data_IF_144117679304
#
_entry.id   IF_144117679304
#
_cell.length_a   1.000
_cell.length_b   1.000
_cell.length_c   1.000
_cell.angle_alpha   90.00
_cell.angle_beta   90.00
_cell.angle_gamma   90.00
#
_symmetry.space_group_name_H-M   'P 1'
#
loop_
_entity.id
_entity.type
_entity.pdbx_description
1 polymer ?
#
# COMPACT_ATOMS: atom_id res chain seq x y z
N UNK A 1 68.56 -45.48 2.54
CA UNK A 1 68.79 -44.31 2.54
C UNK A 1 67.31 -44.83 1.77
N UNK A 2 65.77 -44.21 2.07
CA UNK A 2 64.77 -44.47 1.13
C UNK A 2 64.05 -43.03 0.91
N UNK A 3 63.77 -42.52 -0.12
CA UNK A 3 63.63 -41.67 -0.72
C UNK A 3 61.71 -41.32 -0.19
N UNK A 4 61.33 -40.52 0.56
CA UNK A 4 60.03 -40.13 0.53
C UNK A 4 59.39 -39.11 -0.32
N UNK A 5 59.17 -39.46 -1.47
CA UNK A 5 57.90 -38.98 -2.81
C UNK A 5 57.07 -37.62 -1.91
N UNK A 6 57.81 -36.39 -2.03
CA UNK A 6 57.42 -35.23 -1.81
C UNK A 6 56.11 -34.66 -2.46
N UNK A 7 55.38 -35.35 -2.97
CA UNK A 7 54.41 -34.72 -3.78
C UNK A 7 52.87 -34.87 -3.32
N UNK A 8 52.46 -35.22 -2.05
CA UNK A 8 51.47 -35.15 -1.80
C UNK A 8 50.86 -34.22 -0.63
N UNK A 9 52.09 -33.26 0.12
CA UNK A 9 52.00 -31.91 0.73
C UNK A 9 51.57 -31.06 0.26
N UNK A 10 52.24 -30.66 -1.28
CA UNK A 10 51.86 -29.37 -2.18
C UNK A 10 50.60 -29.44 -2.44
N UNK A 11 49.77 -30.78 -2.86
CA UNK A 11 48.32 -30.87 -3.43
C UNK A 11 47.48 -30.38 -2.63
N UNK A 12 48.07 -30.87 -1.21
CA UNK A 12 46.66 -30.59 0.01
C UNK A 12 47.09 -28.74 0.64
N UNK A 13 47.80 -28.60 -0.02
CA UNK A 13 47.78 -26.98 0.57
C UNK A 13 47.00 -25.86 -0.62
N UNK A 14 47.02 -26.26 -1.78
CA UNK A 14 46.62 -25.67 -2.88
C UNK A 14 44.71 -26.42 -2.35
N UNK A 15 44.97 -27.64 -2.27
CA UNK A 15 43.03 -27.25 -1.90
C UNK A 15 42.33 -26.75 -0.78
N UNK A 16 43.56 -26.48 -0.01
CA UNK A 16 42.57 -25.87 1.30
C UNK A 16 42.95 -24.36 0.98
N UNK A 17 43.55 -23.65 -0.14
CA UNK A 17 43.44 -22.29 -0.66
C UNK A 17 42.06 -22.21 -1.04
N UNK A 18 41.51 -23.39 -1.87
CA UNK A 18 40.40 -23.03 -2.83
C UNK A 18 39.26 -23.31 -1.93
N UNK A 19 39.08 -23.67 -0.66
CA UNK A 19 37.81 -24.10 0.23
C UNK A 19 37.61 -22.71 0.93
N UNK A 20 38.93 -22.03 1.27
CA UNK A 20 38.75 -20.52 1.94
C UNK A 20 37.92 -19.55 1.36
N UNK A 21 38.69 -19.78 -0.17
CA UNK A 21 37.51 -18.76 -1.06
C UNK A 21 36.26 -19.00 -1.86
N UNK A 22 35.58 -20.17 -1.24
CA UNK A 22 34.48 -20.53 -1.22
C UNK A 22 33.33 -20.26 0.10
N UNK A 23 33.92 -19.91 0.87
CA UNK A 23 33.92 -19.83 2.33
C UNK A 23 33.48 -17.69 1.92
N UNK A 24 34.15 -17.28 1.40
CA UNK A 24 34.00 -15.92 1.15
C UNK A 24 32.63 -15.79 0.09
N UNK A 25 32.73 -16.42 -0.79
CA UNK A 25 31.56 -16.22 -1.61
C UNK A 25 30.06 -17.05 -1.27
N UNK A 26 30.20 -17.63 0.05
CA UNK A 26 29.25 -18.23 0.01
C UNK A 26 27.90 -17.32 1.34
N UNK A 27 29.16 -15.96 1.70
CA UNK A 27 28.23 -15.04 2.80
C UNK A 27 28.45 -14.15 1.30
N UNK A 28 27.89 -13.84 0.63
CA UNK A 28 27.20 -13.33 -0.67
C UNK A 28 25.86 -13.37 -1.43
N UNK A 29 25.82 -14.70 -0.08
CA UNK A 29 24.30 -14.73 -0.77
C UNK A 29 23.21 -14.46 0.14
N UNK A 30 23.51 -14.46 1.12
CA UNK A 30 23.34 -13.72 2.24
C UNK A 30 22.99 -12.08 2.05
N UNK A 31 22.54 -11.60 0.82
CA UNK A 31 21.95 -10.63 0.96
C UNK A 31 20.60 -10.62 2.29
N UNK A 32 21.15 -9.86 2.96
CA UNK A 32 20.18 -9.33 4.09
C UNK A 32 19.90 -7.93 3.16
N UNK A 33 18.87 -8.28 2.81
CA UNK A 33 17.56 -7.42 2.59
C UNK A 33 18.03 -6.78 4.47
N UNK A 34 19.05 -5.70 4.52
CA UNK A 34 18.75 -4.82 5.23
C UNK A 34 17.54 -4.01 5.04
N UNK A 35 16.42 -4.64 5.74
CA UNK A 35 14.88 -3.73 5.60
C UNK A 35 15.90 -2.15 6.32
N UNK A 36 15.65 -1.57 5.49
CA UNK A 36 16.23 -0.19 5.74
C UNK A 36 14.89 -0.05 7.10
N UNK A 37 15.65 -0.26 8.19
CA UNK A 37 15.04 0.47 9.47
C UNK A 37 13.80 1.47 8.84
N UNK A 38 12.94 1.64 9.04
CA UNK A 38 12.25 2.97 8.75
C UNK A 38 12.44 3.69 9.43
N UNK A 39 13.25 4.84 9.05
CA UNK A 39 13.72 5.69 9.77
C UNK A 39 13.27 6.21 10.49
N UNK A 40 12.88 6.12 12.07
CA UNK A 40 11.76 6.14 12.64
C UNK A 40 11.56 7.45 12.44
N UNK A 41 10.33 8.27 12.54
CA UNK A 41 10.46 9.68 12.22
C UNK A 41 10.32 10.17 13.65
N UNK A 42 10.71 11.29 13.80
CA UNK A 42 10.82 12.33 15.31
C UNK A 42 9.59 12.10 16.08
N UNK A 43 9.61 12.64 16.85
CA UNK A 43 8.18 13.22 17.88
C UNK A 43 7.64 14.35 16.78
N UNK A 44 6.52 14.32 16.65
CA UNK A 44 6.03 15.72 15.70
C UNK A 44 6.66 16.77 16.76
N UNK A 45 6.94 18.26 16.34
CA UNK A 45 7.50 19.72 17.37
C UNK A 45 6.92 20.43 17.10
N UNK A 46 7.03 20.96 15.37
CA UNK A 46 6.24 22.54 15.02
C UNK A 46 5.12 22.09 14.14
N UNK A 47 4.13 22.69 13.99
CA UNK A 47 3.53 22.36 13.09
C UNK A 47 3.45 23.46 11.86
N UNK A 48 3.80 23.02 10.61
CA UNK A 48 3.99 23.84 9.64
C UNK A 48 3.12 23.96 8.56
N UNK A 49 1.85 23.76 8.92
CA UNK A 49 0.96 23.57 7.60
C UNK A 49 0.99 25.17 6.62
N UNK A 50 1.40 25.91 6.96
CA UNK A 50 1.28 27.53 6.59
C UNK A 50 3.10 27.34 5.99
N UNK A 51 3.15 26.85 6.24
CA UNK A 51 4.70 26.32 4.61
C UNK A 51 4.61 24.93 3.55
N UNK A 52 3.61 24.16 3.93
CA UNK A 52 3.27 22.88 3.89
C UNK A 52 1.79 23.61 1.86
N UNK A 53 2.03 23.92 1.20
CA UNK A 53 1.44 23.85 -0.54
C UNK A 53 0.64 22.30 -0.43
N UNK A 54 -0.83 21.86 -0.32
CA UNK A 54 -1.52 20.88 -0.72
C UNK A 54 -2.11 21.52 -2.02
N UNK A 55 -1.87 19.76 -2.67
CA UNK A 55 -2.62 20.41 -4.66
C UNK A 55 -3.72 19.77 -4.34
N UNK A 56 -4.91 20.44 -3.96
CA UNK A 56 -6.35 19.70 -3.72
C UNK A 56 -7.00 20.41 -5.09
N UNK A 57 -6.06 20.86 -6.47
CA UNK A 57 -6.42 20.37 -7.30
C UNK A 57 -6.36 19.29 -8.14
N UNK A 58 -5.26 18.76 -8.18
CA UNK A 58 -4.61 17.28 -8.31
C UNK A 58 -4.60 16.06 -7.55
N UNK A 59 -5.97 16.37 -6.23
CA UNK A 59 -6.39 15.31 -5.48
C UNK A 59 -7.04 14.36 -6.06
N UNK A 60 -6.76 12.80 -5.71
CA UNK A 60 -7.29 11.69 -6.32
C UNK A 60 -7.43 10.78 -5.91
N UNK A 61 -8.99 9.80 -6.24
CA UNK A 61 -9.24 8.53 -5.50
C UNK A 61 -8.30 7.53 -5.93
N UNK A 62 -7.48 6.76 -5.28
CA UNK A 62 -6.47 5.69 -6.25
C UNK A 62 -7.47 4.45 -5.95
N UNK A 63 -6.62 3.07 -6.57
CA UNK A 63 -6.80 2.19 -6.39
C UNK A 63 -5.57 1.72 -6.25
N UNK A 64 -5.57 0.08 -5.12
CA UNK A 64 -4.97 -0.14 -4.60
C UNK A 64 -3.31 -0.07 -5.74
N UNK A 65 -3.04 -0.39 -6.73
CA UNK A 65 -2.15 0.16 -7.30
C UNK A 65 -1.36 1.27 -7.54
N UNK A 66 -2.34 2.21 -7.12
CA UNK A 66 -2.23 3.97 -6.47
C UNK A 66 -2.64 4.28 -8.13
N UNK A 67 -3.22 3.71 -9.10
CA UNK A 67 -3.69 4.53 -10.37
C UNK A 67 -5.11 5.02 -9.45
N UNK A 68 -5.58 6.47 -11.03
CA UNK A 68 -6.99 6.93 -10.47
C UNK A 68 -7.96 6.16 -10.26
N UNK A 69 -8.82 5.92 -9.85
CA UNK A 69 -9.90 5.16 -9.48
C UNK A 69 -10.99 5.69 -9.98
N UNK A 70 -11.77 4.79 -11.18
CA UNK A 70 -12.90 5.63 -11.82
C UNK A 70 -14.28 4.66 -11.12
N UNK A 71 -13.61 4.04 -10.03
CA UNK A 71 -14.63 2.93 -9.79
C UNK A 71 -14.77 2.75 -8.35
N UNK A 72 -15.08 2.91 -7.54
CA UNK A 72 -15.38 2.35 -5.84
C UNK A 72 -16.18 1.61 -5.62
N UNK A 73 -16.04 0.89 -4.94
CA UNK A 73 -17.16 -0.17 -4.27
C UNK A 73 -16.88 -0.64 -2.88
N UNK A 74 -18.18 -0.55 -2.25
CA UNK A 74 -17.98 -1.47 -0.46
C UNK A 74 -17.15 -2.75 -0.58
N UNK A 75 -16.43 -2.64 0.46
CA UNK A 75 -14.90 -3.42 1.11
C UNK A 75 -14.15 -3.70 -0.13
N UNK A 76 -14.21 -2.74 -0.85
CA UNK A 76 -12.68 -2.29 -1.87
C UNK A 76 -11.77 -1.43 -0.70
N UNK A 77 -10.73 -1.80 -1.42
CA UNK A 77 -9.38 -0.76 -0.50
C UNK A 77 -9.37 0.19 -1.55
N UNK A 78 -9.36 1.66 -1.19
CA UNK A 78 -9.34 2.58 -1.92
C UNK A 78 -8.53 3.88 -0.97
N UNK A 79 -7.74 4.41 -1.85
CA UNK A 79 -6.88 5.67 -1.41
C UNK A 79 -7.13 7.04 -1.37
N UNK A 80 -6.83 7.98 -1.18
CA UNK A 80 -6.63 9.10 -1.07
C UNK A 80 -5.27 10.02 -1.47
N UNK A 81 -4.72 10.04 -2.70
CA UNK A 81 -3.59 10.63 -3.10
C UNK A 81 -3.54 11.88 -3.24
N UNK A 82 -2.65 13.20 -2.50
CA UNK A 82 -2.75 14.24 -2.61
C UNK A 82 -1.42 14.67 -2.85
N UNK A 83 -1.31 15.67 -3.59
CA UNK A 83 -0.02 16.32 -3.90
C UNK A 83 0.71 17.25 -3.17
N UNK A 84 1.97 17.32 -2.53
CA UNK A 84 2.06 18.23 -1.25
C UNK A 84 3.46 19.11 -2.57
N UNK A 85 3.67 20.25 -1.95
CA UNK A 85 5.06 20.81 -1.77
C UNK A 85 5.33 21.56 -0.42
N UNK A 86 6.32 21.81 0.23
CA UNK A 86 7.24 22.37 0.61
C UNK A 86 7.22 24.29 -0.14
N UNK A 87 6.98 25.03 0.52
CA UNK A 87 7.67 26.04 0.55
C UNK A 87 8.33 26.60 1.61
N UNK A 88 9.90 26.73 1.41
CA UNK A 88 10.34 26.86 2.43
C UNK A 88 11.19 26.35 3.39
N UNK A 89 12.25 26.39 4.21
CA UNK A 89 12.95 24.90 4.58
C UNK A 89 12.10 24.84 6.26
N UNK A 90 12.14 23.73 6.24
CA UNK A 90 11.47 23.13 7.17
C UNK A 90 12.58 21.77 7.83
N UNK A 91 12.41 21.10 9.16
CA UNK A 91 13.49 20.40 9.86
C UNK A 91 12.85 19.04 10.15
N UNK A 92 13.74 18.12 10.95
CA UNK A 92 13.48 16.85 11.17
C UNK A 92 12.23 16.98 12.41
N UNK A 93 11.05 16.39 12.56
CA UNK A 93 10.46 17.13 14.05
C UNK A 93 8.93 17.88 13.16
N UNK A 94 9.04 18.61 12.09
CA UNK A 94 8.09 19.29 11.75
C UNK A 94 7.52 18.60 11.33
N UNK A 95 5.74 19.14 11.13
CA UNK A 95 4.77 18.43 10.38
C UNK A 95 3.68 18.57 10.14
N UNK A 96 2.80 18.46 9.08
CA UNK A 96 1.81 18.88 8.40
C UNK A 96 0.54 18.27 9.11
N UNK A 97 -0.59 18.65 8.94
CA UNK A 97 -1.76 17.44 8.83
C UNK A 97 -3.06 18.22 8.11
N UNK A 98 -3.58 16.93 8.14
CA UNK A 98 -4.79 17.55 6.51
C UNK A 98 -5.81 16.60 6.95
N UNK A 99 -7.47 17.38 6.77
CA UNK A 99 -8.48 16.08 6.83
C UNK A 99 -8.51 15.41 5.47
N UNK A 100 -8.44 13.99 5.20
CA UNK A 100 -8.97 13.07 4.34
C UNK A 100 -10.14 12.17 4.61
N UNK A 101 -10.66 12.57 5.18
CA UNK A 101 -11.98 11.73 5.27
C UNK A 101 -12.64 12.15 4.29
N UNK A 102 -13.52 11.30 3.13
CA UNK A 102 -13.98 10.70 2.29
C UNK A 102 -15.31 10.53 2.36
N UNK A 103 -16.24 11.41 2.06
CA UNK A 103 -17.87 11.81 2.18
C UNK A 103 -18.32 11.92 0.70
N UNK A 104 -19.66 11.35 0.27
CA UNK A 104 -20.61 11.52 -0.60
C UNK A 104 -20.97 12.84 -0.40
N UNK A 105 -20.42 14.00 -0.99
CA UNK A 105 -20.65 15.48 -1.41
C UNK A 105 -22.53 15.69 -1.07
N UNK A 106 -23.00 15.10 -1.66
CA UNK A 106 -24.47 15.40 -1.61
C UNK A 106 -25.29 15.25 0.05
N UNK A 107 -24.61 14.22 0.65
CA UNK A 107 -25.51 13.25 1.96
C UNK A 107 -24.47 13.73 3.33
N UNK A 108 -23.08 13.94 2.43
CA UNK A 108 -21.95 13.68 3.50
C UNK A 108 -21.84 12.28 4.29
N UNK A 109 -23.05 11.59 3.62
CA UNK A 109 -22.46 10.41 4.09
C UNK A 109 -20.79 9.48 3.86
N UNK A 110 -20.23 9.23 5.18
CA UNK A 110 -18.76 8.77 5.31
C UNK A 110 -18.72 7.30 4.31
N UNK A 111 -17.92 7.61 3.41
CA UNK A 111 -17.40 6.20 2.75
C UNK A 111 -16.32 6.02 2.79
N UNK A 112 -15.21 6.43 3.23
CA UNK A 112 -13.77 6.32 3.42
C UNK A 112 -13.01 6.56 4.49
N UNK A 113 -12.86 6.06 5.82
CA UNK A 113 -12.30 6.53 6.97
C UNK A 113 -11.42 5.51 7.37
N UNK A 114 -10.32 5.64 8.31
CA UNK A 114 -9.64 4.32 8.48
C UNK A 114 -10.43 3.63 9.68
N UNK A 115 -10.81 2.75 9.72
CA UNK A 115 -11.38 1.94 11.22
C UNK A 115 -10.17 2.17 12.67
N UNK A 116 -8.67 2.09 12.06
CA UNK A 116 -7.86 1.31 13.20
C UNK A 116 -6.76 2.97 12.62
N UNK A 117 -5.95 3.56 13.43
CA UNK A 117 -4.85 4.24 12.90
C UNK A 117 -4.13 3.40 11.92
N UNK A 118 -3.35 3.85 10.91
CA UNK A 118 -2.73 3.57 9.73
C UNK A 118 -1.41 4.58 9.35
N UNK A 119 -0.34 3.94 9.17
CA UNK A 119 1.33 3.99 9.57
C UNK A 119 1.30 3.92 7.80
N UNK A 120 2.94 5.13 7.19
CA UNK A 120 2.91 4.48 6.08
C UNK A 120 4.35 5.86 5.91
N UNK A 121 5.13 5.20 4.83
CA UNK A 121 6.38 6.25 4.69
C UNK A 121 5.77 7.51 3.48
N UNK A 122 6.21 8.38 3.86
CA UNK A 122 5.76 9.83 2.62
C UNK A 122 7.18 9.92 2.05
N UNK A 123 6.97 10.01 0.79
CA UNK A 123 8.15 10.00 -0.35
C UNK A 123 7.89 10.92 -0.69
N UNK A 124 9.23 11.41 -1.40
CA UNK A 124 9.13 12.84 -2.52
C UNK A 124 8.86 12.06 -3.63
N UNK A 125 8.83 13.08 -4.52
CA UNK A 125 9.11 12.94 -5.81
C UNK A 125 9.60 12.34 -6.56
N UNK A 126 11.20 11.92 -5.94
CA UNK A 126 12.32 10.75 -6.23
C UNK A 126 12.24 10.02 -5.60
N UNK A 127 11.13 9.48 -4.69
CA UNK A 127 11.55 7.88 -4.14
C UNK A 127 11.87 8.12 -2.80
N UNK A 128 12.68 9.25 -2.41
CA UNK A 128 13.27 9.59 -1.07
C UNK A 128 12.20 9.70 0.01
N UNK A 129 12.27 8.76 1.34
CA UNK A 129 11.72 8.95 2.29
C UNK A 129 11.70 9.93 3.12
N UNK A 130 11.00 11.28 3.23
CA UNK A 130 10.88 12.18 3.59
C UNK A 130 10.27 12.48 4.97
N UNK A 131 9.12 11.74 5.48
CA UNK A 131 8.84 11.56 6.65
C UNK A 131 8.09 10.51 7.03
N UNK A 132 7.28 10.06 7.98
CA UNK A 132 6.03 9.69 8.15
C UNK A 132 4.49 9.50 8.32
N UNK A 133 3.74 8.91 7.65
CA UNK A 133 2.68 9.55 7.78
C UNK A 133 1.71 8.92 8.86
N UNK A 134 0.61 9.02 9.56
CA UNK A 134 -0.14 8.86 9.93
C UNK A 134 -1.75 9.02 9.35
N UNK A 135 -2.68 8.10 9.40
CA UNK A 135 -4.02 8.45 8.95
C UNK A 135 -4.73 7.86 10.05
N UNK A 136 -5.06 8.47 11.04
CA UNK A 136 -5.97 8.54 12.52
C UNK A 136 -7.18 7.90 11.73
N UNK A 137 -7.81 7.81 13.21
CA UNK A 137 -9.66 7.47 13.25
C UNK A 137 -10.63 8.04 12.74
N UNK A 138 -9.74 9.34 13.51
CA UNK A 138 -10.62 11.00 13.12
C UNK A 138 -10.58 10.93 11.35
N UNK A 139 -9.79 10.56 11.26
CA UNK A 139 -9.62 10.96 9.16
C UNK A 139 -9.03 11.84 8.93
N UNK A 140 -8.22 12.15 10.20
CA UNK A 140 -6.88 13.15 9.49
C UNK A 140 -5.68 12.70 9.43
N UNK A 141 -4.79 13.11 8.40
CA UNK A 141 -3.46 12.64 7.81
C UNK A 141 -2.74 13.28 8.92
N UNK A 142 -1.68 13.30 9.74
CA UNK A 142 -0.65 13.72 9.84
C UNK A 142 0.61 13.30 9.54
N UNK A 143 1.66 13.96 8.81
CA UNK A 143 2.70 13.87 8.00
C UNK A 143 4.06 14.15 9.10
N UNK A 144 4.77 13.72 9.44
CA UNK A 144 6.17 14.23 10.56
C UNK A 144 7.13 13.77 9.28
N UNK A 145 7.95 15.57 9.31
CA UNK A 145 9.21 14.99 8.36
C UNK A 145 9.85 14.03 9.37
N UNK A 146 11.55 13.89 8.52
CA UNK A 146 13.08 13.13 9.07
C UNK A 146 13.86 13.85 8.96
N UNK A 147 15.13 13.05 9.03
CA UNK A 147 16.38 13.89 8.72
C UNK A 147 16.38 13.90 7.08
N UNK A 148 15.75 13.41 5.80
CA UNK A 148 16.22 14.18 4.79
C UNK A 148 15.71 15.40 4.32
N UNK A 149 14.60 15.75 5.02
CA UNK A 149 14.30 17.08 4.58
C UNK A 149 15.33 18.21 4.79
N UNK A 150 16.31 17.63 5.71
CA UNK A 150 17.39 19.30 6.25
C UNK A 150 18.26 18.96 4.93
N UNK A 151 17.81 18.21 3.62
CA UNK A 151 19.08 18.06 2.94
C UNK A 151 18.97 19.00 2.03
N UNK A 152 17.22 19.58 1.77
CA UNK A 152 17.64 20.68 0.74
C UNK A 152 16.07 21.54 0.79
N UNK A 153 16.51 22.64 0.67
CA UNK A 153 15.21 23.88 0.73
C UNK A 153 13.85 23.51 0.32
N UNK A 154 13.67 22.77 -0.53
CA UNK A 154 12.47 22.26 -0.98
C UNK A 154 12.10 20.75 -1.64
N UNK A 155 10.95 20.49 -0.89
CA UNK A 155 10.35 18.99 -1.05
C UNK A 155 9.14 19.36 -2.24
N UNK A 156 8.86 18.22 -2.47
CA UNK A 156 7.19 17.75 -3.16
C UNK A 156 7.55 16.01 -3.39
N UNK A 157 5.76 15.69 -3.34
CA UNK A 157 5.64 14.63 -3.21
C UNK A 157 4.27 14.47 -3.09
N UNK A 158 3.80 13.43 -2.71
CA UNK A 158 2.37 12.54 -2.42
C UNK A 158 2.09 12.00 -1.44
N UNK A 159 1.21 12.27 -0.81
CA UNK A 159 0.56 11.63 0.21
C UNK A 159 -0.54 10.41 -0.22
N UNK A 160 -0.06 9.32 0.05
CA UNK A 160 -1.29 8.11 -0.41
C UNK A 160 -1.43 7.21 0.68
N UNK A 161 -2.88 7.57 1.32
CA UNK A 161 -3.55 6.74 2.19
C UNK A 161 -4.08 5.89 1.39
N UNK A 162 -4.83 4.59 1.97
CA UNK A 162 -5.31 3.76 1.97
C UNK A 162 -6.07 2.99 3.26
N UNK A 163 -7.37 2.71 2.69
CA UNK A 163 -8.47 1.84 3.50
C UNK A 163 -9.31 0.88 2.68
N UNK A 164 -9.84 0.63 3.40
CA UNK A 164 -10.96 -0.42 3.13
C UNK A 164 -12.31 0.38 3.00
N UNK A 165 -13.54 0.77 2.03
CA UNK A 165 -14.50 2.01 1.74
C UNK A 165 -15.79 1.00 2.89
N UNK A 166 -16.46 1.65 3.42
CA UNK A 166 -17.47 1.79 4.08
C UNK A 166 -18.33 2.47 3.94
N UNK A 167 -19.90 1.80 2.94
CA UNK A 167 -20.71 2.80 1.97
C UNK A 167 -21.95 1.99 2.25
N UNK A 168 -23.02 2.28 3.14
CA UNK A 168 -24.03 1.74 3.11
C UNK A 168 -25.48 2.27 2.23
N UNK A 169 -25.19 3.60 1.70
CA UNK A 169 -26.14 4.20 0.71
C UNK A 169 -25.97 3.51 -0.40
N UNK A 170 -27.09 3.96 -1.09
CA UNK A 170 -27.50 3.32 -3.06
C UNK A 170 -25.90 3.53 -4.04
N UNK A 171 -25.77 1.94 -4.62
CA UNK A 171 -25.11 2.25 -5.95
C UNK A 171 -25.98 3.23 -6.88
N UNK A 172 -24.87 4.36 -7.48
CA UNK A 172 -24.66 5.48 -8.26
C UNK A 172 -24.03 5.34 -9.38
N UNK A 173 -24.47 5.49 -10.81
CA UNK A 173 -23.13 5.94 -11.58
C UNK A 173 -23.22 7.54 -11.37
N UNK A 174 -22.26 7.90 -11.53
CA UNK A 174 -21.68 9.18 -11.23
C UNK A 174 -21.74 10.06 -9.93
N UNK A 175 -21.29 9.43 -9.27
CA UNK A 175 -21.77 9.51 -8.09
C UNK A 175 -20.28 10.81 -7.62
N UNK A 176 -20.65 11.98 -6.57
CA UNK A 176 -19.78 12.72 -6.35
C UNK A 176 -19.38 12.72 -4.81
N UNK A 177 -17.79 13.33 -4.65
CA UNK A 177 -17.30 12.79 -3.39
C UNK A 177 -16.62 14.35 -3.09
N UNK A 178 -16.42 14.16 -1.97
CA UNK A 178 -15.77 15.12 -0.83
C UNK A 178 -14.51 14.52 -0.27
N UNK A 179 -13.48 15.01 -0.48
CA UNK A 179 -12.37 14.90 0.53
C UNK A 179 -12.22 15.87 1.36
N UNK A 180 -12.13 15.46 2.49
CA UNK A 180 -11.88 16.97 3.72
C UNK A 180 -12.79 17.75 3.42
N UNK A 181 -12.72 19.31 2.76
CA UNK A 181 -13.23 20.20 2.06
C UNK A 181 -13.11 20.48 0.65
N UNK A 182 -13.01 19.47 -0.21
CA UNK A 182 -13.08 19.38 -1.73
C UNK A 182 -14.06 18.54 -2.66
N UNK A 183 -14.44 18.79 -2.88
CA UNK A 183 -15.42 17.85 -4.03
C UNK A 183 -14.70 17.89 -5.27
N UNK A 184 -14.51 16.59 -5.23
CA UNK A 184 -13.80 15.99 -6.56
C UNK A 184 -14.34 16.50 -7.72
N UNK A 185 -14.17 17.10 -8.85
CA UNK A 185 -14.66 17.41 -10.14
C UNK A 185 -14.73 16.26 -10.64
N UNK A 186 -14.11 15.16 -10.65
CA UNK A 186 -14.24 13.44 -11.18
C UNK A 186 -15.12 13.19 -10.68
N UNK A 187 -16.75 12.54 -11.14
CA UNK A 187 -17.61 11.42 -10.99
C UNK A 187 -17.06 10.60 -10.86
N UNK A 188 -17.04 9.28 -9.70
CA UNK A 188 -17.01 7.89 -10.28
C UNK A 188 -17.73 6.78 -9.81
N UNK A 189 -17.98 6.25 -10.14
CA UNK A 189 -18.90 4.90 -10.03
C UNK A 189 -18.88 4.33 -8.77
N UNK A 190 -19.51 4.22 -8.04
CA UNK A 190 -19.90 3.66 -6.78
C UNK A 190 -21.31 2.30 -6.94
N UNK A 191 -20.39 1.22 -6.56
CA UNK A 191 -20.69 -0.26 -6.69
C UNK A 191 -20.75 -0.63 -5.20
N UNK A 192 -22.45 -0.75 -5.05
CA UNK A 192 -22.77 -1.93 -3.25
C UNK A 192 -22.85 -3.08 -3.93
N UNK A 193 -22.33 -3.90 -3.48
CA UNK A 193 -22.40 -5.36 -3.45
C UNK A 193 -23.85 -5.64 -2.74
N UNK A 194 -24.75 -6.30 -3.09
CA UNK A 194 -25.84 -6.43 -1.84
C UNK A 194 -25.19 -7.33 -0.77
N UNK A 195 -25.28 -7.19 0.46
CA UNK A 195 -24.58 -8.30 1.57
C UNK A 195 -26.11 -8.36 1.98
N UNK A 196 -26.25 -9.92 1.23
CA UNK A 196 -27.93 -10.97 1.83
C UNK A 196 -28.81 -11.18 0.69
N UNK A 197 -28.81 -10.64 -0.30
CA UNK A 197 -30.11 -11.01 -1.51
C UNK A 197 -28.89 -12.43 -1.99
N UNK A 198 -29.79 -13.96 -2.21
CA UNK A 198 -29.44 -14.64 -2.25
C UNK A 198 -30.34 -14.72 -3.95
N UNK A 199 -29.01 -14.63 -4.83
CA UNK A 199 -28.98 -14.17 -6.16
C UNK A 199 -29.63 -16.04 -6.13
N UNK A 200 -30.52 -16.74 -6.74
CA UNK A 200 -30.83 -17.44 -7.48
C UNK A 200 -30.03 -17.35 -9.11
N UNK A 201 -28.55 -17.22 -8.87
CA UNK A 201 -28.47 -16.66 -10.35
C UNK A 201 -28.43 -18.27 -11.30
N UNK A 202 -29.50 -18.02 -11.82
CA UNK A 202 -29.88 -19.68 -12.82
C UNK A 202 -28.36 -19.58 -13.42
N UNK A 203 -26.93 -20.05 -12.51
CA UNK A 203 -25.95 -20.71 -13.72
C UNK A 203 -26.40 -22.12 -13.78
N UNK A 204 -26.10 -22.41 -14.90
CA UNK A 204 -26.09 -24.34 -15.65
C UNK A 204 -27.23 -24.24 -16.21
N UNK A 205 -27.49 -24.80 -17.86
CA UNK A 205 -27.47 -26.01 -17.95
C UNK A 205 -27.13 -27.18 -17.77
N UNK A 206 -28.15 -27.96 -16.60
CA UNK A 206 -28.09 -29.22 -16.71
C UNK A 206 -28.07 -29.94 -17.73
N UNK A 207 -26.99 -30.34 -18.52
CA UNK A 207 -27.40 -31.22 -19.61
C UNK A 207 -27.13 -32.44 -18.96
N UNK A 208 -28.55 -33.33 -18.49
CA UNK A 208 -28.83 -35.03 -18.16
C UNK A 208 -28.85 -35.63 -19.43
N UNK A 209 -27.81 -36.18 -19.89
CA UNK A 209 -27.54 -37.71 -20.89
C UNK A 209 -28.21 -38.94 -20.25
N UNK A 210 -29.45 -39.10 -20.38
CA UNK A 210 -29.35 -40.42 -20.01
C UNK A 210 -29.10 -41.24 -20.93
N UNK A 211 -28.08 -41.79 -20.47
CA UNK A 211 -27.33 -43.35 -20.64
C UNK A 211 -28.31 -44.81 -20.02
N UNK A 212 -29.32 -44.64 -21.14
CA UNK A 212 -29.89 -46.13 -20.78
C UNK A 212 -28.97 -46.91 -21.00
N UNK A 213 -28.17 -47.42 -19.91
CA UNK A 213 -27.86 -48.97 -19.90
C UNK A 213 -28.08 -49.06 -18.15
N UNK A 214 -28.75 -50.10 -17.31
CA UNK A 214 -28.96 -51.88 -18.43
C UNK A 214 -28.23 -52.34 -17.22
N UNK A 215 -28.94 -52.82 -16.13
CA UNK A 215 -28.60 -53.97 -15.25
C UNK A 215 -27.78 -53.82 -13.79
N UNK A 216 -28.73 -54.06 -12.90
CA UNK A 216 -28.73 -55.03 -12.07
C UNK A 216 -27.41 -54.73 -10.85
N UNK A 217 -28.54 -55.16 -9.51
CA UNK A 217 -28.27 -56.05 -8.92
C UNK A 217 -28.42 -55.79 -7.10
N UNK A 218 -29.98 -55.88 -7.13
CA UNK A 218 -30.41 -57.05 -5.47
C UNK A 218 -30.09 -56.30 -4.22
N UNK A 219 -30.75 -55.76 -3.36
CA UNK A 219 -30.62 -55.81 -1.71
C UNK A 219 -29.85 -55.65 -0.71
N UNK A 220 -30.15 -54.91 0.28
CA UNK A 220 -30.79 -56.24 1.58
C UNK A 220 -31.83 -54.72 2.34
N UNK A 221 -32.98 -55.62 2.98
CA UNK A 221 -33.61 -55.33 4.25
C UNK A 221 -32.89 -55.84 5.63
#
# INVERSE_FOLDING_TARGET
MVALKNTRLSALLIAFALVLSFVDALQLLTTRTALATALACPAPTTNVNDKVDLDWDNLQLVNPQGAEAKTIANMWDTGVKLPWKIDGAVKAGDFFTYDATVAEADTGQSILRPTAERSFDVRSATGVVVGCGTWGTDGNVTVVFNENVNSAAEWAGSVTTSAMIQYTGPANEQFEVQVGNKVLSCNVNMVVRPTGEARTVKEGWIGVSDSEDGDENKSIM
#
